data_IF_841667025540
#
_entry.id   IF_841667025540
#
_cell.length_a   1.000
_cell.length_b   1.000
_cell.length_c   1.000
_cell.angle_alpha   90.00
_cell.angle_beta   90.00
_cell.angle_gamma   90.00
#
_symmetry.space_group_name_H-M   'P 1'
#
loop_
_entity.id
_entity.type
_entity.pdbx_description
1 polymer ?
#
# COMPACT_ATOMS: atom_id res chain seq x y z
N UNK A 1 14.28 -27.19 -5.87
CA UNK A 1 15.18 -26.50 -6.73
C UNK A 1 14.79 -24.27 -7.10
N UNK A 2 16.07 -23.99 -6.79
CA UNK A 2 15.63 -22.94 -7.43
C UNK A 2 16.66 -22.11 -8.75
N UNK A 3 15.63 -21.27 -9.37
CA UNK A 3 15.85 -20.97 -10.61
C UNK A 3 15.97 -19.82 -11.08
N UNK A 4 16.69 -19.05 -11.68
CA UNK A 4 16.88 -17.49 -11.73
C UNK A 4 16.61 -17.29 -13.50
N UNK A 5 15.68 -16.72 -13.81
CA UNK A 5 15.32 -16.73 -15.80
C UNK A 5 15.37 -14.62 -15.86
N UNK A 6 16.69 -14.35 -16.21
CA UNK A 6 16.75 -13.00 -16.63
C UNK A 6 16.09 -12.85 -17.95
N UNK A 7 15.62 -11.64 -18.01
CA UNK A 7 14.90 -10.80 -19.15
C UNK A 7 14.88 -9.55 -19.86
N UNK A 8 15.75 -9.12 -20.70
CA UNK A 8 15.94 -8.06 -21.17
C UNK A 8 15.62 -8.10 -22.83
N UNK A 9 15.68 -6.69 -23.56
CA UNK A 9 15.52 -6.26 -24.24
C UNK A 9 16.77 -6.56 -25.26
N UNK A 10 16.50 -7.05 -26.44
CA UNK A 10 17.35 -6.90 -27.68
C UNK A 10 17.79 -5.79 -27.87
N UNK A 11 19.83 -6.09 -27.97
CA UNK A 11 20.19 -5.40 -28.27
C UNK A 11 19.96 -3.65 -29.27
N UNK A 12 19.17 -4.02 -30.09
CA UNK A 12 19.23 -3.29 -31.30
C UNK A 12 18.36 -2.48 -31.09
N UNK A 13 17.34 -2.83 -30.08
CA UNK A 13 16.38 -2.20 -28.91
C UNK A 13 16.61 -1.15 -28.02
N UNK A 14 15.97 -0.02 -27.68
CA UNK A 14 16.33 1.12 -26.89
C UNK A 14 15.58 0.50 -25.84
N UNK A 15 16.27 0.89 -24.75
CA UNK A 15 15.55 0.60 -23.27
C UNK A 15 15.55 1.73 -22.62
N UNK A 16 13.78 2.05 -22.81
CA UNK A 16 13.33 3.31 -22.05
C UNK A 16 13.15 3.59 -20.76
N UNK A 17 12.99 2.17 -20.15
CA UNK A 17 13.15 2.45 -18.52
C UNK A 17 14.76 2.54 -18.36
N UNK A 18 15.87 1.83 -18.72
CA UNK A 18 17.38 2.30 -18.61
C UNK A 18 17.32 4.20 -19.17
N UNK A 19 17.09 4.33 -19.83
CA UNK A 19 16.91 5.73 -20.11
C UNK A 19 16.45 6.85 -19.36
N UNK A 20 15.66 6.43 -18.88
CA UNK A 20 14.15 7.06 -17.94
C UNK A 20 15.38 7.34 -16.47
N UNK A 21 16.17 6.27 -16.38
CA UNK A 21 16.81 6.20 -15.07
C UNK A 21 18.16 6.89 -15.34
N UNK A 22 18.85 6.80 -16.41
CA UNK A 22 19.82 7.51 -16.50
C UNK A 22 19.77 9.05 -17.03
N UNK A 23 18.14 9.71 -17.03
CA UNK A 23 18.05 11.08 -17.28
C UNK A 23 17.73 11.37 -15.67
N UNK A 24 16.97 10.48 -14.73
CA UNK A 24 16.60 10.97 -13.58
C UNK A 24 18.28 11.03 -12.67
N UNK A 25 19.02 10.35 -13.08
CA UNK A 25 20.53 10.45 -12.49
C UNK A 25 20.72 11.51 -12.53
N UNK A 26 20.97 11.95 -13.90
CA UNK A 26 21.88 12.90 -14.71
C UNK A 26 20.88 14.96 -14.17
N UNK A 27 19.46 14.28 -13.97
CA UNK A 27 18.69 15.48 -13.40
C UNK A 27 18.53 15.45 -11.76
N UNK A 28 18.92 14.56 -11.15
CA UNK A 28 18.87 14.58 -9.67
C UNK A 28 20.02 14.95 -9.11
N UNK A 29 21.18 14.06 -9.55
CA UNK A 29 21.97 14.21 -8.99
C UNK A 29 23.63 14.85 -9.64
N UNK A 30 23.42 15.14 -10.75
CA UNK A 30 24.28 15.16 -11.48
C UNK A 30 25.41 14.22 -12.23
N UNK A 31 24.80 13.18 -11.96
CA UNK A 31 25.37 11.73 -12.46
C UNK A 31 25.15 11.45 -13.60
N UNK A 32 26.46 11.66 -14.62
CA UNK A 32 25.97 11.58 -16.41
C UNK A 32 26.20 9.79 -15.90
N UNK A 33 25.58 9.08 -16.62
CA UNK A 33 25.64 7.60 -17.18
C UNK A 33 25.71 7.62 -18.82
N UNK A 34 26.81 6.82 -19.25
CA UNK A 34 26.51 6.77 -20.66
C UNK A 34 25.29 5.94 -21.46
N UNK A 35 24.46 4.48 -20.52
CA UNK A 35 23.89 3.78 -20.26
C UNK A 35 23.67 3.05 -19.15
N UNK A 36 22.27 3.07 -19.64
CA UNK A 36 21.48 1.80 -18.61
C UNK A 36 20.65 0.61 -19.42
N UNK A 37 20.96 -0.60 -18.79
CA UNK A 37 20.13 -1.88 -19.19
C UNK A 37 19.76 -2.11 -18.24
N UNK A 38 18.19 -2.51 -18.60
CA UNK A 38 17.40 -3.04 -17.13
C UNK A 38 17.18 -4.52 -17.84
N UNK A 39 17.10 -5.53 -17.12
CA UNK A 39 17.36 -7.50 -16.81
C UNK A 39 16.29 -7.06 -15.96
N UNK A 40 15.00 -7.81 -15.93
CA UNK A 40 14.03 -8.19 -15.30
C UNK A 40 14.68 -9.60 -14.81
N UNK A 41 14.28 -10.25 -13.64
CA UNK A 41 14.51 -11.02 -12.87
C UNK A 41 13.84 -12.08 -12.73
N UNK A 42 13.40 -12.98 -12.80
CA UNK A 42 12.38 -13.76 -12.42
C UNK A 42 12.72 -15.06 -11.70
N UNK A 43 13.16 -15.07 -9.93
CA UNK A 43 13.79 -16.20 -9.04
C UNK A 43 12.48 -17.49 -9.13
N UNK A 44 12.78 -18.54 -9.53
CA UNK A 44 11.13 -19.23 -9.30
C UNK A 44 12.20 -20.60 -7.83
N UNK A 45 11.12 -20.59 -7.06
CA UNK A 45 11.65 -21.25 -5.95
C UNK A 45 10.49 -22.34 -6.31
N UNK A 46 10.34 -23.10 -6.66
CA UNK A 46 9.95 -24.57 -7.38
C UNK A 46 10.25 -25.58 -7.63
N UNK A 47 9.86 -26.94 -7.88
CA UNK A 47 10.18 -28.07 -8.58
C UNK A 47 9.37 -28.47 -9.91
N UNK A 48 10.10 -27.59 -10.58
CA UNK A 48 9.75 -27.73 -12.07
C UNK A 48 10.64 -28.80 -12.62
N UNK A 49 9.96 -29.12 -13.81
CA UNK A 49 11.19 -30.22 -15.02
C UNK A 49 11.92 -28.94 -16.53
N UNK A 50 13.03 -29.55 -16.67
CA UNK A 50 13.55 -28.44 -17.87
C UNK A 50 12.65 -28.41 -18.88
N UNK A 51 11.77 -29.16 -19.02
CA UNK A 51 10.63 -29.17 -20.11
C UNK A 51 9.79 -27.99 -20.05
N UNK A 52 9.00 -28.19 -18.25
CA UNK A 52 8.29 -26.89 -17.84
C UNK A 52 9.31 -26.14 -17.99
N UNK A 53 10.00 -25.30 -17.13
CA UNK A 53 11.39 -24.01 -17.06
C UNK A 53 11.32 -23.88 -18.58
N UNK A 54 11.89 -24.76 -19.82
CA UNK A 54 12.22 -24.07 -20.85
C UNK A 54 10.45 -23.43 -21.15
N UNK A 55 9.41 -24.20 -21.44
CA UNK A 55 7.96 -23.39 -21.93
C UNK A 55 7.11 -22.42 -21.13
N UNK A 56 7.20 -22.27 -20.05
CA UNK A 56 7.58 -20.91 -18.90
C UNK A 56 8.20 -19.85 -19.74
N UNK A 57 9.38 -20.04 -19.89
CA UNK A 57 10.59 -19.20 -20.27
C UNK A 57 10.23 -18.63 -21.88
N UNK A 58 9.82 -19.87 -22.62
CA UNK A 58 9.33 -19.17 -24.30
C UNK A 58 8.14 -18.91 -24.05
N UNK A 59 6.96 -18.84 -23.24
CA UNK A 59 5.87 -18.71 -23.66
C UNK A 59 5.15 -18.15 -23.19
N UNK A 60 5.38 -17.90 -21.58
CA UNK A 60 4.95 -17.25 -20.41
C UNK A 60 5.99 -16.05 -20.40
N UNK A 61 6.78 -16.19 -19.99
CA UNK A 61 7.66 -14.80 -19.75
C UNK A 61 8.42 -13.91 -20.46
N UNK A 62 9.31 -14.45 -21.81
CA UNK A 62 9.85 -14.04 -23.06
C UNK A 62 8.80 -13.38 -24.06
N UNK A 63 9.01 -12.28 -24.54
CA UNK A 63 8.76 -11.92 -25.61
C UNK A 63 9.27 -12.31 -26.81
N UNK A 64 9.08 -13.19 -27.87
CA UNK A 64 10.20 -13.18 -28.83
C UNK A 64 10.65 -12.53 -30.00
N UNK A 65 9.74 -11.35 -30.09
CA UNK A 65 10.15 -10.16 -31.27
C UNK A 65 10.87 -9.27 -30.79
N UNK A 66 10.77 -9.43 -29.11
CA UNK A 66 11.36 -7.89 -28.32
C UNK A 66 12.48 -8.23 -27.22
N UNK A 67 12.18 -9.41 -26.98
CA UNK A 67 13.66 -9.97 -25.73
C UNK A 67 14.13 -11.22 -26.12
N UNK A 68 15.19 -11.08 -24.84
CA UNK A 68 16.02 -12.45 -24.87
C UNK A 68 16.02 -12.61 -23.78
N UNK A 69 15.62 -13.94 -23.24
CA UNK A 69 16.05 -14.95 -21.77
C UNK A 69 16.83 -15.62 -21.67
N UNK A 70 17.21 -16.01 -20.47
CA UNK A 70 18.44 -16.94 -20.11
C UNK A 70 18.37 -17.40 -18.82
N UNK A 71 18.47 -18.55 -18.42
CA UNK A 71 18.67 -19.00 -16.86
C UNK A 71 19.82 -18.99 -16.63
N UNK A 72 20.93 -18.49 -17.15
CA UNK A 72 22.37 -18.18 -16.83
C UNK A 72 22.25 -16.49 -17.01
N UNK A 73 23.17 -15.88 -16.51
CA UNK A 73 23.29 -14.77 -15.73
C UNK A 73 23.23 -13.76 -17.46
N UNK A 74 22.92 -13.11 -18.03
CA UNK A 74 23.08 -12.67 -19.17
C UNK A 74 24.10 -11.39 -19.16
N UNK A 75 24.88 -11.72 -19.94
CA UNK A 75 25.85 -10.88 -20.54
C UNK A 75 26.02 -9.71 -20.73
N UNK A 76 25.70 -8.06 -20.42
CA UNK A 76 26.05 -7.19 -20.95
C UNK A 76 27.50 -6.32 -20.87
N UNK A 77 27.44 -5.39 -21.70
CA UNK A 77 28.46 -4.32 -20.76
C UNK A 77 28.10 -3.62 -19.94
N UNK A 78 28.86 -3.24 -18.91
CA UNK A 78 29.14 -2.48 -18.28
C UNK A 78 30.13 -2.20 -17.11
N UNK A 79 30.14 -0.93 -16.07
CA UNK A 79 31.11 -0.82 -14.97
C UNK A 79 30.49 -1.07 -13.45
N UNK A 80 28.90 -0.96 -13.46
CA UNK A 80 28.42 -1.53 -12.51
C UNK A 80 27.35 -1.99 -12.62
N UNK A 81 26.67 -3.08 -11.92
CA UNK A 81 25.19 -3.75 -12.01
C UNK A 81 24.69 -3.67 -10.27
N UNK A 82 23.68 -2.98 -10.44
CA UNK A 82 22.64 -2.89 -9.07
C UNK A 82 21.60 -3.85 -8.93
N UNK A 83 21.75 -5.03 -8.62
CA UNK A 83 19.97 -6.05 -8.76
C UNK A 83 19.50 -4.77 -7.26
N UNK A 84 17.88 -4.76 -7.61
CA UNK A 84 16.55 -4.80 -6.70
C UNK A 84 16.22 -5.87 -6.50
N UNK A 85 15.67 -5.83 -5.27
CA UNK A 85 14.52 -6.91 -5.23
C UNK A 85 13.73 -6.88 -3.57
N UNK A 86 12.48 -7.55 -3.65
CA UNK A 86 12.10 -7.24 -2.40
C UNK A 86 12.76 -7.73 -0.74
N UNK A 87 12.25 -7.50 0.09
CA UNK A 87 12.66 -7.48 1.62
C UNK A 87 12.24 -8.76 2.22
N UNK A 88 12.95 -9.66 2.51
CA UNK A 88 11.74 -11.01 3.30
C UNK A 88 10.64 -9.97 4.27
N UNK A 89 9.03 -10.78 3.90
CA UNK A 89 8.44 -10.11 4.50
C UNK A 89 7.63 -9.40 3.84
N UNK A 90 8.44 -8.81 2.91
CA UNK A 90 7.52 -8.07 1.87
C UNK A 90 6.51 -8.86 0.60
N UNK A 91 5.20 -8.50 0.65
CA UNK A 91 4.50 -9.09 -0.38
C UNK A 91 5.16 -8.84 -2.09
N UNK A 92 5.75 -9.90 -2.68
CA UNK A 92 5.95 -9.69 -4.34
C UNK A 92 4.27 -9.92 -4.90
N UNK A 93 3.82 -8.68 -5.62
CA UNK A 93 2.72 -9.40 -6.21
C UNK A 93 3.07 -9.32 -7.68
N UNK A 94 3.95 -8.95 -8.60
CA UNK A 94 4.53 -9.81 -9.83
C UNK A 94 4.26 -11.08 -9.40
N UNK A 95 5.37 -11.38 -8.39
CA UNK A 95 5.96 -12.87 -7.96
C UNK A 95 4.41 -13.77 -8.22
N UNK A 96 3.67 -13.27 -7.12
CA UNK A 96 2.38 -13.78 -6.77
C UNK A 96 1.59 -14.30 -8.38
N UNK A 97 1.46 -12.99 -8.99
CA UNK A 97 0.79 -13.31 -10.55
C UNK A 97 1.47 -14.16 -11.43
N UNK A 98 2.84 -14.46 -11.27
CA UNK A 98 4.07 -15.41 -12.10
C UNK A 98 3.41 -16.62 -11.35
N UNK A 99 2.83 -16.65 -10.27
CA UNK A 99 2.71 -18.33 -9.76
C UNK A 99 1.51 -18.84 -10.49
N UNK A 100 0.36 -17.59 -10.26
CA UNK A 100 -1.06 -18.07 -11.33
C UNK A 100 -0.66 -18.46 -12.74
N UNK A 101 -0.09 -17.46 -13.53
CA UNK A 101 -0.07 -17.60 -14.88
C UNK A 101 0.87 -18.93 -15.14
N UNK A 102 1.99 -19.51 -14.03
CA UNK A 102 2.51 -20.51 -14.10
C UNK A 102 1.69 -22.17 -13.60
N UNK A 103 0.97 -21.71 -12.86
CA UNK A 103 -0.26 -23.07 -12.53
C UNK A 103 -1.20 -22.95 -13.77
N UNK A 104 -1.81 -21.90 -14.07
CA UNK A 104 -2.35 -22.08 -15.10
C UNK A 104 -1.97 -22.65 -16.83
N UNK A 105 -0.56 -21.95 -17.00
CA UNK A 105 -0.61 -22.61 -18.20
C UNK A 105 -0.02 -23.87 -18.13
N UNK A 106 0.11 -24.71 -17.15
CA UNK A 106 1.34 -26.05 -16.57
C UNK A 106 -0.02 -26.57 -16.17
N UNK A 107 -0.89 -26.46 -16.13
CA UNK A 107 -2.16 -27.22 -15.18
C UNK A 107 -1.84 -27.62 -13.99
N UNK A 108 -0.96 -26.91 -13.22
CA UNK A 108 -0.86 -27.86 -11.70
C UNK A 108 -0.74 -26.51 -10.75
N UNK A 109 -0.49 -27.33 -9.95
CA UNK A 109 -0.65 -26.38 -8.28
C UNK A 109 0.69 -26.01 -8.01
N UNK A 110 1.59 -25.09 -7.27
CA UNK A 110 2.45 -24.91 -6.73
C UNK A 110 2.26 -25.96 -5.28
N UNK A 111 3.63 -25.93 -4.73
CA UNK A 111 2.98 -26.72 -3.59
C UNK A 111 3.47 -25.90 -2.29
N UNK A 112 2.45 -25.94 -1.22
CA UNK A 112 3.44 -24.62 -0.20
C UNK A 112 4.70 -24.42 0.15
N UNK A 113 5.18 -23.31 0.02
CA UNK A 113 6.09 -23.08 0.26
C UNK A 113 7.01 -23.05 -0.75
N UNK A 114 6.50 -23.29 -1.96
CA UNK A 114 7.21 -23.14 -3.64
C UNK A 114 6.76 -21.68 -4.19
N UNK A 115 7.45 -20.80 -4.16
CA UNK A 115 6.85 -19.33 -5.12
C UNK A 115 7.89 -18.85 -5.98
N UNK A 116 7.43 -17.64 -6.63
CA UNK A 116 8.31 -17.00 -7.62
C UNK A 116 8.33 -15.42 -7.24
N UNK A 117 9.56 -15.24 -7.49
CA UNK A 117 10.30 -13.90 -7.02
C UNK A 117 10.06 -12.76 -7.84
N UNK A 118 9.99 -11.74 -7.88
CA UNK A 118 10.73 -10.75 -9.31
C UNK A 118 11.28 -9.83 -8.62
N UNK A 119 12.30 -9.45 -9.41
CA UNK A 119 13.45 -8.33 -9.24
C UNK A 119 14.31 -7.53 -10.67
N UNK A 120 14.83 -6.62 -10.12
CA UNK A 120 15.36 -6.16 -11.50
C UNK A 120 17.11 -5.99 -11.26
N UNK A 121 17.70 -5.88 -12.53
CA UNK A 121 19.22 -6.11 -12.56
C UNK A 121 19.27 -4.60 -13.53
N UNK A 122 20.40 -3.84 -12.88
CA UNK A 122 20.61 -2.74 -13.64
C UNK A 122 21.95 -2.59 -14.47
N UNK A 123 22.01 -2.52 -15.25
CA UNK A 123 23.49 -2.62 -15.92
C UNK A 123 23.57 -1.07 -16.14
N UNK A 124 24.92 -0.46 -15.78
CA UNK A 124 25.61 0.67 -15.73
C UNK A 124 26.53 1.02 -16.61
N UNK A 125 26.68 1.68 -16.97
CA UNK A 125 27.96 2.20 -18.39
C UNK A 125 27.82 3.83 -17.69
N UNK A 126 29.00 4.15 -17.22
CA UNK A 126 29.46 5.71 -17.22
C UNK A 126 31.07 6.05 -17.14
N UNK A 127 31.74 6.50 -17.86
CA UNK A 127 33.15 7.13 -17.74
C UNK A 127 33.29 8.25 -16.01
N UNK A 128 34.06 7.45 -15.39
CA UNK A 128 33.98 8.12 -14.10
C UNK A 128 33.21 8.08 -12.82
N UNK A 129 31.93 7.11 -13.17
CA UNK A 129 31.00 6.81 -12.25
C UNK A 129 31.75 5.77 -10.44
N UNK A 130 31.74 6.40 -9.63
CA UNK A 130 31.99 6.05 -8.43
C UNK A 130 31.56 5.22 -7.65
N UNK A 131 32.19 4.28 -6.91
CA UNK A 131 31.21 3.89 -6.04
C UNK A 131 30.06 4.29 -5.16
N UNK A 132 30.47 5.76 -4.58
CA UNK A 132 29.89 6.58 -4.20
C UNK A 132 28.19 6.66 -4.90
N UNK A 133 28.51 6.88 -6.28
CA UNK A 133 27.39 7.68 -7.15
C UNK A 133 26.23 6.32 -7.12
N UNK A 134 26.99 5.18 -7.45
CA UNK A 134 26.40 3.83 -7.51
C UNK A 134 25.54 3.28 -6.66
N UNK A 135 26.14 3.86 -5.30
CA UNK A 135 25.40 4.08 -4.31
C UNK A 135 24.28 4.44 -3.77
N UNK A 136 24.55 6.04 -4.29
CA UNK A 136 23.43 6.86 -4.02
C UNK A 136 22.48 6.58 -5.57
N UNK A 137 22.43 6.02 -6.49
CA UNK A 137 21.77 5.62 -7.54
C UNK A 137 20.67 4.28 -7.03
N UNK A 138 21.55 3.41 -6.17
CA UNK A 138 20.69 2.19 -5.72
C UNK A 138 19.45 2.66 -4.41
N UNK A 139 20.41 3.45 -3.62
CA UNK A 139 19.45 3.67 -2.44
C UNK A 139 18.38 4.95 -2.69
N UNK A 140 18.69 6.39 -3.44
CA UNK A 140 17.62 6.95 -4.05
C UNK A 140 16.95 7.40 -5.33
N UNK A 141 17.45 6.67 -5.83
CA UNK A 141 16.68 6.36 -6.91
C UNK A 141 15.70 4.99 -7.64
N UNK A 142 16.65 3.83 -7.16
CA UNK A 142 16.25 3.01 -7.74
C UNK A 142 15.60 1.62 -6.92
N UNK A 143 15.97 1.93 -5.45
CA UNK A 143 15.40 1.06 -4.08
C UNK A 143 14.67 1.88 -3.35
N UNK A 144 13.78 1.25 -2.84
CA UNK A 144 12.92 1.94 -1.81
C UNK A 144 13.42 0.85 -0.43
N UNK A 145 14.20 2.02 0.35
CA UNK A 145 15.07 1.17 1.67
C UNK A 145 13.80 0.18 3.03
N UNK A 146 12.80 1.01 2.42
CA UNK A 146 11.95 0.08 3.73
C UNK A 146 11.03 -1.25 2.98
N UNK A 147 11.23 -1.16 1.66
CA UNK A 147 10.35 -2.41 1.09
C UNK A 147 11.44 -3.37 0.57
N UNK A 148 12.50 -2.91 -0.56
CA UNK A 148 13.60 -3.12 -1.29
C UNK A 148 14.70 -3.17 -0.44
N UNK A 149 15.90 -3.99 -0.65
CA UNK A 149 17.15 -4.21 -1.10
C UNK A 149 17.74 -4.34 -1.84
N UNK A 150 19.10 -4.02 -2.19
CA UNK A 150 20.22 -4.01 -3.28
C UNK A 150 21.22 -4.78 -3.15
N UNK A 151 22.00 -4.98 -4.11
CA UNK A 151 23.14 -5.57 -4.48
C UNK A 151 24.23 -4.87 -5.28
N UNK A 152 24.95 -4.42 -5.22
CA UNK A 152 26.14 -3.55 -6.07
C UNK A 152 27.22 -4.40 -6.22
N UNK A 153 27.63 -4.68 -7.85
CA UNK A 153 28.92 -5.41 -8.12
C UNK A 153 29.56 -4.55 -8.83
N UNK A 154 30.70 -4.36 -8.96
CA UNK A 154 31.86 -3.92 -10.17
C UNK A 154 31.73 -5.18 -11.30
N UNK A 155 32.57 -4.26 -11.99
CA UNK A 155 32.29 -5.10 -13.30
C UNK A 155 33.98 -6.21 -12.69
N UNK A 156 34.65 -5.52 -12.32
CA UNK A 156 36.00 -6.38 -11.88
C UNK A 156 35.78 -7.23 -10.83
N UNK A 157 34.23 -7.42 -10.08
CA UNK A 157 34.07 -8.43 -9.35
C UNK A 157 32.68 -9.33 -9.41
N UNK A 158 32.56 -9.26 -10.87
CA UNK A 158 31.39 -9.68 -11.76
C UNK A 158 32.15 -11.52 -12.13
N UNK A 159 31.31 -11.98 -11.21
CA UNK A 159 31.38 -13.67 -12.21
C UNK A 159 30.67 -14.04 -12.89
N UNK A 160 30.64 -14.78 -14.27
CA UNK A 160 29.66 -14.79 -15.35
C UNK A 160 28.64 -15.88 -15.30
N UNK A 161 29.20 -16.80 -14.13
CA UNK A 161 28.56 -18.41 -14.29
C UNK A 161 27.92 -17.99 -12.91
N UNK A 162 28.05 -17.24 -11.85
CA UNK A 162 27.15 -16.80 -10.89
C UNK A 162 26.42 -15.53 -10.72
N UNK A 163 26.71 -15.10 -11.77
CA UNK A 163 26.04 -13.36 -11.75
C UNK A 163 25.38 -12.90 -10.45
N UNK A 164 24.07 -12.69 -9.90
CA UNK A 164 24.26 -11.26 -9.07
C UNK A 164 24.30 -13.09 -7.86
N UNK A 165 23.91 -14.17 -8.17
CA UNK A 165 23.65 -15.05 -7.35
C UNK A 165 22.01 -14.93 -7.09
N UNK A 166 21.09 -16.44 -6.74
CA UNK A 166 19.70 -16.40 -6.44
C UNK A 166 19.75 -16.04 -4.99
N UNK A 167 18.51 -15.00 -5.11
CA UNK A 167 18.19 -14.29 -3.61
C UNK A 167 16.78 -14.82 -3.67
N UNK A 168 16.57 -15.39 -2.42
CA UNK A 168 15.12 -15.44 -2.24
C UNK A 168 14.46 -14.44 -0.96
N UNK A 169 13.71 -13.80 -0.78
CA UNK A 169 13.52 -12.93 0.35
C UNK A 169 11.97 -13.87 0.86
N UNK A 170 12.62 -15.04 1.14
CA UNK A 170 11.79 -15.56 1.67
C UNK A 170 11.54 -15.64 3.55
N UNK A 171 10.20 -15.45 4.38
CA UNK A 171 10.30 -16.01 5.78
C UNK A 171 10.15 -17.05 6.13
N UNK A 172 11.35 -17.85 6.87
CA UNK A 172 10.83 -19.26 7.22
C UNK A 172 10.08 -18.77 8.97
N UNK A 173 8.59 -19.68 9.03
CA UNK A 173 8.30 -19.45 10.19
C UNK A 173 8.70 -20.51 10.99
N UNK A 174 9.54 -20.18 12.34
CA UNK A 174 9.61 -21.41 12.90
C UNK A 174 8.52 -21.94 13.87
N UNK A 175 7.21 -21.38 13.84
CA UNK A 175 6.03 -21.86 14.37
C UNK A 175 4.84 -22.37 13.73
N UNK A 176 4.02 -23.16 13.88
CA UNK A 176 2.43 -23.48 13.12
C UNK A 176 1.79 -22.19 13.33
N UNK A 177 1.02 -21.78 12.17
CA UNK A 177 -0.28 -20.59 12.89
C UNK A 177 -0.86 -21.55 13.81
N UNK A 178 -1.42 -20.51 14.72
CA UNK A 178 -2.33 -20.73 15.63
C UNK A 178 -3.08 -19.87 16.45
N UNK A 179 -4.28 -19.88 17.31
CA UNK A 179 -4.00 -19.19 18.38
C UNK A 179 -3.83 -18.77 19.23
N UNK A 180 -3.06 -18.15 20.13
CA UNK A 180 -2.57 -17.63 21.24
C UNK A 180 -3.60 -17.22 22.66
N UNK A 181 -3.34 -17.53 23.56
CA UNK A 181 -3.71 -16.94 24.81
C UNK A 181 -2.92 -15.93 25.32
N UNK A 182 -3.34 -14.87 25.80
CA UNK A 182 -2.53 -13.89 25.66
C UNK A 182 -2.64 -13.40 27.10
N UNK A 183 -1.17 -13.68 28.34
CA UNK A 183 -1.30 -13.19 29.35
C UNK A 183 -1.57 -11.73 29.61
N UNK A 184 -2.86 -11.18 30.67
CA UNK A 184 -3.06 -9.45 30.91
C UNK A 184 -2.51 -9.59 32.47
N UNK A 185 -1.56 -10.30 32.96
CA UNK A 185 -1.66 -10.15 34.71
C UNK A 185 -1.70 -8.40 34.94
N UNK A 186 -0.85 -7.57 34.24
CA UNK A 186 -0.69 -6.12 34.71
C UNK A 186 -0.83 -5.54 33.45
N UNK A 187 -1.10 -4.26 33.73
CA UNK A 187 -1.21 -3.18 32.73
C UNK A 187 0.27 -3.05 31.83
N UNK A 188 1.25 -2.87 32.98
CA UNK A 188 2.69 -3.50 32.17
C UNK A 188 2.97 -4.43 31.02
N UNK A 189 1.66 -5.50 31.81
CA UNK A 189 2.58 -6.79 31.01
C UNK A 189 1.94 -6.13 29.50
N UNK A 190 0.33 -6.14 29.62
CA UNK A 190 -0.42 -5.68 27.82
C UNK A 190 0.57 -4.42 27.60
N UNK A 191 0.55 -3.54 28.29
CA UNK A 191 1.49 -2.46 27.01
C UNK A 191 2.62 -3.05 26.81
N UNK A 192 3.42 -3.92 27.38
CA UNK A 192 4.72 -4.98 26.47
C UNK A 192 4.34 -5.52 25.61
N UNK A 193 3.05 -6.09 25.67
CA UNK A 193 2.76 -6.88 24.74
C UNK A 193 2.23 -6.31 23.25
N UNK A 194 1.57 -4.93 23.33
CA UNK A 194 1.02 -3.77 22.51
C UNK A 194 2.33 -3.20 21.51
N UNK A 195 3.30 -3.28 22.52
CA UNK A 195 4.31 -2.41 22.06
C UNK A 195 5.35 -3.99 20.78
N UNK A 196 5.45 -5.39 21.43
CA UNK A 196 6.10 -6.25 20.81
C UNK A 196 5.40 -6.46 19.65
N UNK A 197 4.17 -6.39 19.72
CA UNK A 197 2.82 -7.30 18.60
C UNK A 197 2.52 -5.61 17.70
N UNK A 198 3.09 -4.54 17.99
CA UNK A 198 2.68 -3.17 17.26
C UNK A 198 0.75 -3.03 16.80
N UNK A 199 0.64 -3.21 18.45
CA UNK A 199 -0.80 -3.36 18.58
C UNK A 199 -1.78 -1.96 18.73
N UNK A 200 -0.32 -0.97 19.21
CA UNK A 200 -0.82 0.21 19.39
C UNK A 200 -1.64 0.79 20.12
N UNK A 201 -2.13 -0.05 21.44
CA UNK A 201 -3.11 -0.13 22.67
C UNK A 201 -2.91 1.65 23.17
N UNK A 202 -3.44 2.11 22.85
CA UNK A 202 -3.95 3.80 23.64
C UNK A 202 -3.70 3.41 25.28
N UNK A 203 -2.50 4.32 26.10
CA UNK A 203 -2.31 3.85 27.48
C UNK A 203 -3.61 3.84 28.32
N UNK A 204 -4.55 4.74 27.65
CA UNK A 204 -5.79 4.71 28.95
C UNK A 204 -7.19 3.93 28.45
N UNK A 205 -6.47 3.09 27.43
CA UNK A 205 -7.75 1.62 26.90
C UNK A 205 -7.18 0.62 27.73
N UNK A 206 -6.10 0.19 27.92
CA UNK A 206 -5.23 -0.71 28.57
C UNK A 206 -5.77 -1.36 29.86
N UNK A 207 -6.51 -0.21 30.69
CA UNK A 207 -6.75 -0.84 31.69
C UNK A 207 -8.21 -0.82 32.04
N UNK A 208 -8.71 -0.40 30.85
CA UNK A 208 -10.30 -0.53 30.52
C UNK A 208 -10.31 -1.83 29.45
N UNK A 209 -9.26 -2.47 28.66
CA UNK A 209 -8.68 -3.78 28.28
C UNK A 209 -9.13 -5.16 29.38
N UNK A 210 -8.29 -4.79 30.11
CA UNK A 210 -7.61 -5.70 31.13
C UNK A 210 -9.18 -5.88 32.54
N UNK A 211 -9.59 -4.80 32.81
CA UNK A 211 -10.63 -4.73 33.39
C UNK A 211 -12.19 -5.43 32.70
N UNK A 212 -12.57 -5.81 31.34
CA UNK A 212 -13.42 -6.51 30.79
C UNK A 212 -12.84 -7.41 31.33
N UNK A 213 -11.89 -8.33 30.63
CA UNK A 213 -11.58 -9.83 30.26
C UNK A 213 -11.27 -10.48 31.91
N UNK A 214 -10.97 -9.69 32.91
CA UNK A 214 -11.14 -10.45 34.33
C UNK A 214 -12.74 -9.90 35.11
N UNK A 215 -13.75 -9.47 34.60
CA UNK A 215 -14.99 -9.65 34.95
C UNK A 215 -15.20 -10.82 35.30
N UNK A 216 -16.00 -10.98 36.70
CA UNK A 216 -16.28 -12.66 36.32
C UNK A 216 -17.65 -13.25 35.78
N UNK A 217 -18.27 -12.43 35.27
CA UNK A 217 -19.34 -12.49 33.81
C UNK A 217 -18.60 -12.94 32.82
N UNK A 218 -17.64 -12.22 32.32
CA UNK A 218 -17.01 -12.34 31.07
C UNK A 218 -16.22 -13.64 31.16
N UNK A 219 -15.82 -13.86 32.38
CA UNK A 219 -14.59 -15.25 32.50
C UNK A 219 -15.36 -16.53 32.38
N UNK A 220 -16.52 -16.37 32.96
CA UNK A 220 -17.29 -17.19 32.99
C UNK A 220 -18.39 -17.80 31.42
N UNK A 221 -18.30 -16.75 30.86
CA UNK A 221 -18.96 -17.08 29.32
C UNK A 221 -17.66 -17.43 28.61
N UNK A 222 -16.65 -17.32 28.85
CA UNK A 222 -15.42 -17.98 28.09
C UNK A 222 -14.73 -18.75 28.62
N UNK A 223 -15.08 -18.84 29.89
CA UNK A 223 -14.67 -20.41 30.00
C UNK A 223 -15.81 -21.56 29.69
N UNK A 224 -16.93 -21.27 28.96
CA UNK A 224 -17.87 -22.48 28.56
C UNK A 224 -17.43 -22.64 27.03
N UNK A 225 -16.57 -21.47 26.50
CA UNK A 225 -15.84 -21.98 25.09
C UNK A 225 -14.45 -22.56 25.16
N UNK A 226 -13.79 -22.53 26.37
CA UNK A 226 -12.30 -22.94 26.58
C UNK A 226 -11.59 -21.85 26.51
N UNK A 227 -12.04 -20.77 26.90
CA UNK A 227 -10.98 -19.22 26.80
C UNK A 227 -10.68 -18.70 28.27
N UNK A 228 -9.81 -18.64 28.46
CA UNK A 228 -9.27 -17.48 30.08
C UNK A 228 -9.14 -16.38 29.62
N UNK A 229 -7.92 -15.97 29.49
CA UNK A 229 -7.53 -14.80 29.34
C UNK A 229 -7.70 -14.74 27.31
N UNK A 230 -7.54 -13.24 26.90
CA UNK A 230 -7.62 -12.64 25.72
C UNK A 230 -6.90 -13.74 24.89
N UNK A 231 -7.60 -13.98 23.54
CA UNK A 231 -6.45 -14.31 22.63
C UNK A 231 -5.41 -13.15 21.93
N UNK A 232 -4.71 -13.75 21.24
CA UNK A 232 -4.10 -12.80 20.32
C UNK A 232 -5.21 -11.92 19.53
N UNK A 233 -5.95 -13.08 18.31
CA UNK A 233 -6.88 -12.74 17.40
C UNK A 233 -7.82 -11.41 18.25
N UNK A 234 -8.05 -11.26 19.39
CA UNK A 234 -9.15 -11.18 20.02
C UNK A 234 -8.91 -9.17 19.92
N UNK A 235 -6.86 -9.22 20.82
CA UNK A 235 -6.36 -7.97 21.23
C UNK A 235 -5.90 -7.36 19.78
N UNK A 236 -5.66 -7.91 18.02
CA UNK A 236 -5.59 -7.12 17.55
C UNK A 236 -7.11 -7.17 16.67
N UNK A 237 -8.08 -7.32 17.01
CA UNK A 237 -9.67 -7.19 16.61
C UNK A 237 -9.90 -5.81 17.72
N UNK A 238 -9.47 -5.74 19.05
CA UNK A 238 -9.54 -4.73 19.61
C UNK A 238 -8.69 -3.40 19.20
N UNK A 239 -7.55 -3.67 19.41
CA UNK A 239 -6.08 -3.15 18.27
C UNK A 239 -7.27 -2.02 16.84
N UNK A 240 -7.32 -2.61 16.06
CA UNK A 240 -8.05 -2.03 15.02
C UNK A 240 -9.20 -1.31 15.80
N UNK A 241 -10.35 -1.97 16.20
CA UNK A 241 -11.39 -1.08 16.31
C UNK A 241 -11.27 -0.19 17.46
N UNK A 242 -10.25 0.34 17.74
CA UNK A 242 -9.88 1.13 18.58
C UNK A 242 -8.97 2.02 18.51
N UNK A 243 -8.27 2.24 17.27
CA UNK A 243 -7.67 3.28 16.59
C UNK A 243 -7.90 4.42 16.30
N UNK A 244 -7.51 4.87 16.35
CA UNK A 244 -7.68 6.47 15.80
C UNK A 244 -8.49 6.53 14.42
N UNK A 245 -8.16 5.95 13.82
CA UNK A 245 -8.68 5.54 12.01
C UNK A 245 -10.25 5.18 11.89
N UNK A 246 -10.32 4.06 12.74
CA UNK A 246 -11.96 3.31 13.04
C UNK A 246 -12.76 4.46 14.35
N UNK A 247 -12.06 4.88 15.21
CA UNK A 247 -12.91 5.15 16.59
C UNK A 247 -13.14 6.60 16.73
N UNK A 248 -12.04 7.52 15.76
CA UNK A 248 -11.89 9.32 15.79
C UNK A 248 -11.48 9.82 16.55
N UNK A 249 -10.68 9.09 17.70
CA UNK A 249 -10.66 9.30 19.28
C UNK A 249 -10.19 10.69 19.19
N UNK A 250 -9.34 11.53 18.31
CA UNK A 250 -8.80 12.67 18.00
C UNK A 250 -9.77 13.71 17.75
N UNK A 251 -10.76 13.34 16.98
CA UNK A 251 -11.81 14.36 16.53
C UNK A 251 -12.74 14.48 17.59
N UNK A 252 -13.00 13.03 18.32
CA UNK A 252 -13.98 12.83 19.20
C UNK A 252 -13.87 13.35 20.47
N UNK A 253 -12.40 14.02 21.03
CA UNK A 253 -12.02 14.09 21.93
C UNK A 253 -12.53 15.15 22.87
N UNK A 254 -12.24 16.33 23.38
CA UNK A 254 -12.66 17.06 24.25
C UNK A 254 -11.49 18.59 23.95
N UNK A 255 -11.68 19.56 22.80
CA UNK A 255 -10.73 20.25 22.98
C UNK A 255 -11.07 21.83 23.67
N UNK A 256 -9.64 22.28 24.21
CA UNK A 256 -9.44 23.16 24.57
C UNK A 256 -8.83 24.33 23.65
N UNK A 257 -9.83 24.87 22.87
CA UNK A 257 -9.08 26.17 21.84
C UNK A 257 -8.82 27.44 22.68
N UNK A 258 -7.73 28.15 22.62
CA UNK A 258 -7.23 29.42 22.59
C UNK A 258 -7.20 30.36 21.33
N UNK A 259 -7.68 31.45 20.97
CA UNK A 259 -7.46 32.51 20.08
C UNK A 259 -6.32 33.15 20.54
N UNK A 260 -4.73 33.47 20.08
CA UNK A 260 -3.68 34.04 20.57
C UNK A 260 -4.05 35.50 20.07
N UNK A 261 -4.70 35.62 19.16
CA UNK A 261 -5.04 36.77 18.76
C UNK A 261 -6.40 37.93 19.81
N UNK A 262 -6.91 37.16 19.98
CA UNK A 262 -8.12 37.73 20.93
C UNK A 262 -7.82 37.34 21.73
N UNK A 263 -6.90 36.17 22.69
CA UNK A 263 -7.02 36.13 23.69
C UNK A 263 -8.33 34.45 24.66
N UNK A 264 -9.06 34.81 23.53
CA UNK A 264 -10.84 34.42 23.67
C UNK A 264 -10.25 32.42 24.04
N UNK A 265 -11.06 31.90 24.79
CA UNK A 265 -10.85 30.73 25.40
C UNK A 265 -12.07 29.62 24.97
N UNK A 266 -12.09 28.18 24.19
CA UNK A 266 -13.69 27.69 23.92
C UNK A 266 -12.93 26.21 24.38
N UNK A 267 -14.16 25.36 25.07
CA UNK A 267 -14.36 24.71 24.87
C UNK A 267 -15.16 23.58 24.21
N UNK A 268 -14.96 22.65 23.23
CA UNK A 268 -15.41 22.26 22.39
C UNK A 268 -15.37 20.90 22.97
N UNK A 269 -16.88 20.41 23.35
CA UNK A 269 -17.09 19.05 23.54
C UNK A 269 -17.33 17.88 22.07
N UNK A 270 -16.21 17.01 21.56
CA UNK A 270 -16.32 16.41 19.98
C UNK A 270 -16.08 17.22 18.82
N UNK A 271 -14.89 17.37 18.38
CA UNK A 271 -14.73 18.75 17.61
C UNK A 271 -15.82 17.69 16.20
N UNK A 272 -15.77 16.78 15.94
CA UNK A 272 -16.40 15.98 15.08
C UNK A 272 -17.95 16.08 14.88
N UNK A 273 -18.57 16.05 16.07
CA UNK A 273 -20.06 16.08 16.49
C UNK A 273 -20.15 17.41 16.48
N UNK A 274 -19.38 18.45 17.17
CA UNK A 274 -19.56 20.16 17.11
C UNK A 274 -19.74 20.67 15.91
N UNK A 275 -18.70 20.43 15.10
CA UNK A 275 -18.71 21.36 13.79
C UNK A 275 -18.48 20.63 12.32
N UNK A 276 -19.06 18.90 12.48
CA UNK A 276 -19.57 18.42 11.37
C UNK A 276 -20.74 17.90 11.36
N UNK A 277 -20.96 16.86 12.27
CA UNK A 277 -22.08 16.07 12.71
C UNK A 277 -23.48 17.19 12.69
N UNK A 278 -23.74 18.11 13.84
CA UNK A 278 -24.13 18.63 13.83
C UNK A 278 -24.67 19.67 12.39
N UNK A 279 -24.27 20.72 11.90
CA UNK A 279 -23.69 21.38 10.55
C UNK A 279 -24.61 20.20 9.69
N UNK A 280 -24.03 19.36 9.49
CA UNK A 280 -24.66 18.50 8.43
C UNK A 280 -26.12 18.36 8.89
N UNK A 281 -26.76 18.01 10.01
CA UNK A 281 -27.52 17.27 10.46
C UNK A 281 -28.97 18.40 10.13
N UNK A 282 -28.52 19.42 10.45
CA UNK A 282 -29.13 21.10 10.64
C UNK A 282 -29.67 21.52 8.95
N UNK A 283 -28.45 21.39 7.89
CA UNK A 283 -28.77 21.67 6.38
C UNK A 283 -29.31 20.07 5.87
N UNK A 284 -29.50 18.93 6.02
CA UNK A 284 -30.17 17.84 5.63
C UNK A 284 -31.81 18.12 6.07
N UNK A 285 -31.82 19.03 6.69
CA UNK A 285 -33.42 19.05 6.98
C UNK A 285 -33.82 20.66 6.15
N UNK A 286 -32.82 21.09 5.42
CA UNK A 286 -33.23 22.42 5.09
C UNK A 286 -32.92 22.28 4.11
N UNK A 287 -32.44 21.31 3.21
CA UNK A 287 -31.71 21.23 1.69
C UNK A 287 -32.64 19.78 1.66
N UNK A 288 -33.53 20.21 0.35
CA UNK A 288 -34.18 18.57 -0.12
C UNK A 288 -33.22 17.66 -0.94
N UNK A 289 -32.60 18.44 -1.71
CA UNK A 289 -31.11 17.60 -2.16
C UNK A 289 -29.84 16.55 -1.42
N UNK A 290 -30.20 16.98 -0.16
CA UNK A 290 -29.29 16.45 0.64
C UNK A 290 -30.02 15.00 1.12
N UNK A 291 -29.52 13.60 0.15
CA UNK A 291 -30.37 12.50 0.55
C UNK A 291 -29.92 11.70 1.78
N UNK A 292 -28.69 10.98 1.95
CA UNK A 292 -27.96 10.88 3.00
C UNK A 292 -26.25 11.19 3.03
N UNK A 293 -25.79 11.79 4.17
CA UNK A 293 -24.70 11.44 4.70
C UNK A 293 -24.27 10.80 5.88
N UNK A 294 -23.16 10.93 6.14
CA UNK A 294 -22.46 10.19 7.22
C UNK A 294 -22.91 9.09 7.63
N UNK A 295 -23.56 8.49 7.22
CA UNK A 295 -24.46 6.60 7.12
C UNK A 295 -23.40 5.75 6.02
N UNK A 296 -23.40 6.10 4.93
CA UNK A 296 -22.76 4.85 4.30
C UNK A 296 -21.23 5.37 3.80
N UNK A 297 -20.36 4.76 2.67
CA UNK A 297 -18.78 4.46 2.34
C UNK A 297 -19.55 6.03 1.70
N UNK A 298 -19.95 6.84 1.41
CA UNK A 298 -19.99 7.71 0.51
C UNK A 298 -21.29 9.14 0.90
N UNK A 299 -21.27 10.02 1.01
CA UNK A 299 -22.79 11.09 0.56
C UNK A 299 -23.18 11.29 -0.17
N UNK A 300 -24.47 10.58 -0.01
CA UNK A 300 -25.32 11.14 -1.63
C UNK A 300 -26.59 11.91 -1.85
N UNK A 301 -26.32 12.60 -2.77
CA UNK A 301 -27.16 14.37 -3.31
C UNK A 301 -28.28 13.71 -4.60
N UNK A 302 -29.39 14.24 -4.18
CA UNK A 302 -30.24 14.24 -5.45
C UNK A 302 -29.28 15.17 -6.77
N UNK A 303 -29.55 14.46 -7.40
CA UNK A 303 -28.91 14.76 -9.03
C UNK A 303 -29.92 15.35 -9.97
N UNK A 304 -31.28 14.22 -10.43
CA UNK A 304 -32.63 15.12 -11.26
C UNK A 304 -33.23 13.83 -10.58
N UNK A 305 -34.78 13.61 -11.09
CA UNK A 305 -35.71 13.52 -10.30
C UNK A 305 -35.68 11.34 -10.86
N UNK A 306 -34.59 11.08 -11.75
CA UNK A 306 -34.05 9.72 -11.40
C UNK A 306 -32.84 9.41 -11.31
N UNK A 307 -32.11 10.35 -10.64
CA UNK A 307 -30.51 9.80 -10.21
C UNK A 307 -30.46 10.33 -8.77
N UNK A 308 -29.47 10.27 -8.27
CA UNK A 308 -28.86 10.81 -7.29
C UNK A 308 -26.94 10.82 -7.21
N UNK A 309 -26.00 11.72 -7.77
CA UNK A 309 -24.54 11.71 -7.04
C UNK A 309 -24.52 11.12 -5.77
N UNK A 310 -23.17 10.55 -6.20
CA UNK A 310 -22.57 9.90 -4.78
C UNK A 310 -20.89 10.43 -4.69
N UNK A 311 -20.64 11.13 -3.39
CA UNK A 311 -19.24 11.72 -3.61
C UNK A 311 -18.60 11.09 -2.47
N UNK A 312 -17.02 10.93 -2.63
CA UNK A 312 -16.28 10.68 -1.33
C UNK A 312 -14.97 11.50 -1.53
N UNK A 313 -14.56 11.73 -0.77
CA UNK A 313 -13.06 11.97 -1.18
C UNK A 313 -12.11 11.53 0.31
N UNK A 314 -11.09 11.11 0.30
CA UNK A 314 -10.14 10.44 1.18
C UNK A 314 -8.79 10.88 0.81
N UNK A 315 -8.09 10.58 1.67
CA UNK A 315 -6.42 11.23 1.91
C UNK A 315 -5.59 9.75 2.20
N UNK A 316 -4.32 9.30 1.12
CA UNK A 316 -3.65 8.24 1.67
C UNK A 316 -2.49 8.19 1.59
N UNK A 317 -2.11 9.95 2.89
CA UNK A 317 -0.60 10.48 2.99
C UNK A 317 0.41 9.19 3.30
N UNK A 318 0.09 8.68 4.85
CA UNK A 318 1.12 7.65 5.28
C UNK A 318 1.42 6.44 4.25
N UNK A 319 0.73 5.89 3.50
CA UNK A 319 1.20 4.85 2.55
C UNK A 319 1.91 4.98 1.71
N UNK A 320 1.53 6.77 1.09
CA UNK A 320 2.61 7.34 -0.04
C UNK A 320 3.65 7.40 0.72
N UNK A 321 3.64 7.72 1.90
CA UNK A 321 4.99 8.21 2.55
C UNK A 321 6.13 7.25 1.98
N UNK A 322 5.93 6.15 2.87
CA UNK A 322 6.23 4.89 3.17
C UNK A 322 6.77 4.14 1.56
N UNK A 323 5.63 3.88 0.51
CA UNK A 323 6.07 3.49 -0.53
C UNK A 323 5.12 4.40 -1.91
N UNK A 324 5.72 5.23 -2.48
CA UNK A 324 4.48 5.98 -3.18
C UNK A 324 3.96 5.58 -4.40
N UNK A 325 4.17 4.76 -5.20
CA UNK A 325 3.17 3.91 -5.96
C UNK A 325 2.29 3.46 -5.45
N UNK A 326 2.29 2.14 -4.64
CA UNK A 326 1.74 1.33 -4.57
C UNK A 326 0.64 2.28 -2.97
N UNK A 327 1.11 2.88 -2.46
CA UNK A 327 0.16 3.80 -1.19
C UNK A 327 -0.56 4.62 -2.21
N UNK A 328 -0.27 5.47 -3.64
CA UNK A 328 -1.12 6.55 -4.44
C UNK A 328 -2.61 5.32 -5.59
N UNK A 329 -1.90 4.32 -5.89
CA UNK A 329 -2.48 3.13 -6.28
C UNK A 329 -3.71 2.81 -5.55
N UNK A 330 -2.82 2.39 -4.22
CA UNK A 330 -3.98 1.98 -3.28
C UNK A 330 -5.68 2.77 -2.73
N UNK A 331 -5.01 4.35 -2.52
CA UNK A 331 -5.35 5.04 -2.40
C UNK A 331 -6.55 6.07 -3.32
N UNK A 332 -6.25 5.50 -4.86
CA UNK A 332 -7.41 5.44 -5.85
C UNK A 332 -8.71 4.16 -5.35
N UNK A 333 -7.79 2.88 -5.06
CA UNK A 333 -8.33 1.84 -5.21
C UNK A 333 -9.57 2.04 -4.20
N UNK A 334 -8.96 2.87 -2.87
CA UNK A 334 -9.73 2.51 -1.65
C UNK A 334 -11.18 3.50 -2.05
N UNK A 335 -10.56 4.48 -2.41
CA UNK A 335 -11.67 5.84 -2.89
C UNK A 335 -13.05 5.47 -3.58
N UNK A 336 -12.20 4.95 -4.96
CA UNK A 336 -13.50 4.29 -5.71
C UNK A 336 -14.22 3.37 -5.43
N UNK A 337 -13.83 2.25 -4.54
CA UNK A 337 -14.52 1.43 -4.00
C UNK A 337 -16.31 2.10 -3.06
N UNK A 338 -16.05 2.95 -2.53
CA UNK A 338 -16.50 3.71 -1.45
C UNK A 338 -18.03 4.01 -2.53
N UNK A 339 -17.78 4.85 -3.53
CA UNK A 339 -18.92 5.20 -4.13
C UNK A 339 -20.01 3.87 -4.58
N UNK A 340 -18.65 3.14 -5.23
CA UNK A 340 -19.46 1.44 -5.39
C UNK A 340 -20.20 0.99 -4.86
N UNK A 341 -19.60 0.92 -3.66
CA UNK A 341 -20.00 0.35 -2.28
C UNK A 341 -21.10 0.95 -1.83
N UNK A 342 -21.17 2.32 -2.08
CA UNK A 342 -22.61 2.87 -1.49
C UNK A 342 -24.10 2.65 -1.96
N UNK A 343 -25.06 2.50 -1.55
CA UNK A 343 -26.64 2.31 -1.85
C UNK A 343 -26.10 0.63 -2.58
N UNK A 344 -27.10 0.75 -3.91
CA UNK A 344 -27.70 0.23 -4.53
C UNK A 344 -27.18 0.61 -6.23
N UNK A 345 -26.95 0.32 -6.96
CA UNK A 345 -26.24 0.45 -8.46
C UNK A 345 -25.45 1.78 -8.78
N UNK A 346 -24.86 2.11 -7.89
CA UNK A 346 -24.15 2.98 -8.20
C UNK A 346 -22.71 2.81 -8.94
N UNK A 347 -22.40 3.46 -10.04
CA UNK A 347 -21.16 3.67 -10.72
C UNK A 347 -20.38 4.93 -10.91
N UNK A 348 -18.90 4.42 -11.19
CA UNK A 348 -17.78 5.72 -11.19
C UNK A 348 -18.46 6.58 -12.46
N UNK A 349 -18.24 7.72 -11.97
CA UNK A 349 -18.31 8.80 -13.68
C UNK A 349 -16.90 9.75 -13.50
N UNK A 350 -16.57 9.91 -12.40
CA UNK A 350 -15.07 10.57 -12.60
C UNK A 350 -14.28 10.70 -11.10
N UNK A 351 -12.98 10.68 -11.06
CA UNK A 351 -12.00 11.19 -10.32
C UNK A 351 -11.30 12.21 -10.22
N UNK A 352 -11.26 13.05 -8.84
CA UNK A 352 -9.86 14.06 -9.26
C UNK A 352 -9.04 13.78 -8.07
N UNK A 353 -7.72 14.58 -8.08
CA UNK A 353 -6.55 14.27 -7.47
C UNK A 353 -5.86 15.91 -6.97
N UNK A 354 -5.44 15.55 -5.54
CA UNK A 354 -4.81 16.52 -5.29
C UNK A 354 -3.60 16.26 -4.59
N UNK A 355 -2.23 16.89 -4.87
CA UNK A 355 -0.89 16.14 -4.14
C UNK A 355 -0.31 17.69 -3.47
N UNK A 356 0.00 17.36 -2.31
CA UNK A 356 0.88 18.93 -1.89
C UNK A 356 2.37 17.94 -0.99
N UNK A 357 3.26 18.33 -1.49
CA UNK A 357 4.71 17.80 -1.64
C UNK A 357 5.26 18.98 -1.35
N UNK A 358 6.42 18.01 -0.75
CA UNK A 358 7.83 19.21 -0.31
C UNK A 358 8.33 19.74 -1.33
N UNK A 359 9.53 20.60 -1.31
CA UNK A 359 10.20 21.51 -2.06
C UNK A 359 10.28 20.36 -3.21
N UNK A 360 10.57 20.47 -4.38
CA UNK A 360 10.69 19.55 -5.25
C UNK A 360 12.68 19.78 -5.59
N UNK A 361 12.71 21.09 -5.48
CA UNK A 361 14.65 21.26 -6.05
C UNK A 361 15.59 21.37 -4.73
N UNK A 362 14.64 20.75 -2.95
CA UNK A 362 15.60 20.36 -2.06
C UNK A 362 16.76 19.75 -2.44
N UNK A 363 18.05 19.78 -1.79
CA UNK A 363 19.02 19.55 -2.28
C UNK A 363 19.66 18.84 -0.70
N UNK A 364 19.07 18.72 -0.01
CA UNK A 364 19.34 18.03 1.31
C UNK A 364 18.79 16.12 1.77
N UNK A 365 19.50 15.81 2.42
CA UNK A 365 19.19 14.24 2.92
C UNK A 365 17.97 14.39 3.92
N UNK A 366 16.58 13.65 3.66
CA UNK A 366 15.00 13.83 3.89
C UNK A 366 15.06 12.10 4.90
N UNK A 367 15.78 11.75 5.35
CA UNK A 367 15.89 10.24 5.89
C UNK A 367 15.06 10.48 7.32
N UNK A 368 14.19 9.34 7.48
CA UNK A 368 13.80 8.05 6.84
C UNK A 368 12.77 8.32 5.54
N UNK A 369 12.25 9.65 5.57
CA UNK A 369 11.10 9.81 4.41
C UNK A 369 11.64 9.69 3.21
N UNK A 370 11.07 9.88 2.00
CA UNK A 370 11.22 9.74 0.63
C UNK A 370 11.53 10.83 0.59
N UNK A 371 12.58 11.60 -0.91
CA UNK A 371 12.76 12.86 -1.16
C UNK A 371 11.47 13.17 -1.73
N UNK A 372 11.32 14.68 -1.66
CA UNK A 372 9.98 14.86 -2.30
C UNK A 372 9.71 14.89 -4.34
N UNK A 373 11.26 14.97 -4.96
CA UNK A 373 10.97 14.37 -6.43
C UNK A 373 10.68 13.00 -6.38
N UNK A 374 10.77 12.18 -5.51
CA UNK A 374 10.85 10.68 -5.95
C UNK A 374 9.56 10.60 -5.25
N UNK A 375 9.15 11.09 -4.29
CA UNK A 375 8.16 10.79 -3.49
C UNK A 375 6.82 11.67 -4.68
N UNK A 376 7.07 12.49 -5.26
CA UNK A 376 6.12 13.19 -6.64
C UNK A 376 5.75 12.26 -7.60
N UNK A 377 6.93 11.55 -8.13
CA UNK A 377 7.39 10.91 -9.27
C UNK A 377 6.54 9.97 -8.92
N UNK A 378 6.56 8.90 -8.12
CA UNK A 378 5.88 7.53 -7.84
C UNK A 378 4.54 7.78 -7.22
N UNK A 379 3.99 8.76 -7.02
CA UNK A 379 1.96 9.33 -6.60
C UNK A 379 1.67 9.50 -7.64
N UNK A 380 2.30 10.13 -8.64
CA UNK A 380 2.15 10.78 -10.13
C UNK A 380 2.14 9.07 -11.03
N UNK A 381 2.89 8.10 -10.78
CA UNK A 381 3.05 6.81 -11.16
C UNK A 381 1.86 5.89 -11.26
N UNK A 382 1.51 6.19 -9.96
CA UNK A 382 0.29 5.14 -9.33
C UNK A 382 -0.75 5.58 -9.68
N UNK A 383 -1.18 7.14 -9.46
CA UNK A 383 -2.12 7.60 -9.87
C UNK A 383 -2.79 7.39 -11.24
N UNK A 384 -1.19 7.64 -12.28
CA UNK A 384 -1.62 7.25 -13.61
C UNK A 384 -2.30 5.47 -13.91
N UNK A 385 -1.35 4.50 -13.21
CA UNK A 385 -1.59 3.45 -13.65
C UNK A 385 -3.05 3.33 -12.95
N UNK A 386 -3.99 3.82 -11.64
CA UNK A 386 -4.77 3.07 -10.99
C UNK A 386 -6.30 3.77 -11.79
N UNK A 387 -5.61 5.20 -12.21
CA UNK A 387 -6.93 5.97 -12.91
C UNK A 387 -6.73 5.09 -14.78
N UNK A 388 -5.73 4.97 -15.00
CA UNK A 388 -5.90 4.21 -16.77
C UNK A 388 -6.73 2.95 -16.32
N UNK A 389 -6.33 2.03 -15.66
CA UNK A 389 -6.79 0.77 -15.44
C UNK A 389 -7.83 1.01 -14.86
N UNK A 390 -8.45 1.78 -14.28
CA UNK A 390 -9.88 1.63 -13.92
C UNK A 390 -11.47 2.26 -15.20
N UNK A 391 -10.33 2.74 -16.02
CA UNK A 391 -10.87 3.61 -17.16
C UNK A 391 -12.39 4.23 -16.85
N UNK A 392 -11.85 5.08 -15.57
CA UNK A 392 -12.79 6.14 -14.39
C UNK A 392 -11.68 7.41 -15.48
N UNK A 393 -12.62 8.48 -15.82
CA UNK A 393 -11.94 9.82 -15.93
C UNK A 393 -11.45 10.73 -14.84
N UNK A 394 -10.04 11.52 -15.56
CA UNK A 394 -10.15 12.51 -14.32
C UNK A 394 -10.29 14.01 -15.16
N UNK A 395 -11.08 14.62 -14.31
CA UNK A 395 -11.14 15.79 -15.04
C UNK A 395 -10.76 16.76 -14.47
N UNK A 396 -10.11 17.01 -13.36
CA UNK A 396 -9.02 18.03 -12.45
C UNK A 396 -8.06 16.90 -11.88
N UNK A 397 -6.89 17.77 -11.56
CA UNK A 397 -5.85 17.15 -10.90
C UNK A 397 -5.21 18.49 -10.46
N UNK A 398 -4.56 18.51 -9.31
CA UNK A 398 -3.49 19.62 -8.91
C UNK A 398 -2.47 19.04 -8.27
N UNK A 399 -1.23 19.91 -8.45
CA UNK A 399 0.41 19.83 -7.52
C UNK A 399 0.43 21.19 -6.51
N UNK A 400 0.56 20.88 -5.53
CA UNK A 400 1.25 22.14 -4.96
C UNK A 400 2.70 21.55 -4.23
N UNK A 401 2.88 22.83 -4.07
CA UNK A 401 4.34 22.73 -3.30
C UNK A 401 4.88 23.39 -2.20
N UNK A 402 4.80 22.91 -1.04
CA UNK A 402 5.02 23.91 0.50
C UNK A 402 6.00 22.65 1.13
N UNK A 403 6.72 23.62 1.87
CA UNK A 403 7.84 23.16 2.69
C UNK A 403 6.98 22.40 4.11
N UNK A 404 6.01 22.76 4.66
CA UNK A 404 5.39 22.09 5.35
C UNK A 404 4.90 20.42 5.20
N UNK A 405 5.35 20.39 3.73
CA UNK A 405 4.89 18.47 3.66
C UNK A 405 6.05 17.77 3.25
N UNK A 406 7.06 18.59 3.63
CA UNK A 406 8.72 17.91 3.64
C UNK A 406 8.65 16.14 4.42
N UNK A 407 7.81 16.40 5.78
CA UNK A 407 8.15 15.11 6.03
C UNK A 407 6.70 14.12 6.09
N UNK A 408 5.96 14.78 5.29
CA UNK A 408 4.88 13.85 5.10
C UNK A 408 3.84 14.68 4.07
N UNK A 409 3.65 14.24 2.58
CA UNK A 409 2.76 14.62 2.27
C UNK A 409 1.56 14.38 2.12
N UNK A 410 0.78 15.23 1.47
CA UNK A 410 -0.83 15.02 1.33
C UNK A 410 -1.05 14.28 -0.01
N UNK A 411 -1.82 13.06 -0.22
CA UNK A 411 -2.49 12.51 -1.43
C UNK A 411 -3.55 12.68 -0.89
N UNK A 412 -4.34 13.40 -2.19
CA UNK A 412 -6.04 13.51 -1.97
C UNK A 412 -7.01 12.84 -3.26
N UNK A 413 -8.07 11.91 -3.03
CA UNK A 413 -8.16 11.53 -4.09
C UNK A 413 -9.55 11.43 -4.04
N UNK A 414 -10.56 12.26 -4.49
CA UNK A 414 -12.18 12.40 -4.64
C UNK A 414 -12.67 11.38 -5.81
N UNK A 415 -14.13 11.04 -5.80
CA UNK A 415 -14.67 10.11 -6.76
C UNK A 415 -15.94 11.08 -6.61
N UNK A 416 -16.52 10.51 -7.89
CA UNK A 416 -18.08 10.98 -7.87
C UNK A 416 -18.57 9.80 -8.49
N UNK A 417 -19.67 9.09 -8.50
CA UNK A 417 -20.63 8.18 -8.78
C UNK A 417 -21.98 8.92 -9.33
N UNK A 418 -22.58 7.88 -10.26
CA UNK A 418 -23.94 8.17 -10.24
C UNK A 418 -24.63 7.09 -9.87
N UNK A 419 -26.27 6.93 -9.52
CA UNK A 419 -27.20 5.87 -9.07
C UNK A 419 -28.64 6.47 -9.16
N UNK A 420 -28.95 5.01 -9.76
CA UNK A 420 -30.68 5.22 -9.76
C UNK A 420 -31.26 5.77 -8.74
N UNK A 421 -32.08 6.51 -8.61
CA UNK A 421 -33.13 7.06 -7.01
C UNK A 421 -33.79 6.05 -6.48
N UNK A 422 -34.23 5.10 -7.39
CA UNK A 422 -34.75 3.47 -7.11
C UNK A 422 -34.30 2.37 -7.72
N UNK A 423 -34.33 1.32 -6.85
CA UNK A 423 -34.15 0.13 -7.15
C UNK A 423 -35.01 -1.22 -7.57
N UNK A 424 -35.70 -2.00 -8.39
CA UNK A 424 -36.98 -2.51 -7.60
C UNK A 424 -37.91 -1.96 -7.04
N UNK A 425 -38.47 -0.73 -7.18
CA UNK A 425 -39.52 0.09 -6.41
C UNK A 425 -38.76 0.66 -5.29
N UNK A 426 -37.86 0.46 -4.56
CA UNK A 426 -37.26 1.12 -3.47
C UNK A 426 -36.31 2.12 -3.90
N UNK A 427 -36.21 2.94 -2.37
CA UNK A 427 -34.87 3.99 -2.22
C UNK A 427 -33.61 3.20 -2.79
N UNK A 428 -32.68 3.42 -3.38
CA UNK A 428 -31.43 3.22 -3.68
C UNK A 428 -30.37 3.35 -2.83
N UNK A 429 -30.63 4.32 -2.05
CA UNK A 429 -29.79 4.80 -1.00
C UNK A 429 -29.75 3.95 0.42
N UNK A 430 -31.22 2.98 0.22
CA UNK A 430 -31.38 2.30 1.62
C UNK A 430 -30.82 0.93 1.11
N UNK A 431 -30.09 0.40 1.88
CA UNK A 431 -29.67 -1.66 1.57
C UNK A 431 -29.29 -1.72 3.01
N UNK A 432 -29.70 -2.94 3.80
CA UNK A 432 -29.37 -4.07 4.26
C UNK A 432 -29.48 -5.46 4.07
N UNK A 433 -28.92 -6.13 4.93
CA UNK A 433 -28.66 -7.25 4.47
C UNK A 433 -29.99 -8.78 5.45
N UNK A 434 -30.40 -9.39 4.88
CA UNK A 434 -32.23 -10.20 5.42
C UNK A 434 -31.36 -11.52 5.90
N UNK A 435 -31.70 -12.59 6.47
CA UNK A 435 -31.28 -13.82 6.71
C UNK A 435 -31.97 -14.13 5.80
N UNK A 436 -31.16 -15.48 5.07
CA UNK A 436 -31.20 -16.13 3.82
C UNK A 436 -30.69 -15.51 2.65
N UNK A 437 -30.18 -14.12 2.35
CA UNK A 437 -29.15 -13.77 1.57
C UNK A 437 -28.05 -14.51 1.69
N UNK A 438 -27.57 -14.22 0.06
CA UNK A 438 -26.33 -15.03 0.15
C UNK A 438 -24.81 -13.99 0.01
N UNK A 439 -23.58 -14.25 0.71
CA UNK A 439 -22.72 -13.38 0.91
C UNK A 439 -21.81 -14.23 -0.22
N UNK A 440 -21.40 -13.44 -1.20
CA UNK A 440 -20.86 -13.65 -2.03
C UNK A 440 -19.82 -13.13 -1.85
N UNK A 441 -18.60 -13.92 -2.30
CA UNK A 441 -16.90 -13.01 -2.29
C UNK A 441 -16.76 -13.30 -3.74
N UNK A 442 -15.90 -12.05 -4.60
CA UNK A 442 -15.49 -12.30 -5.90
C UNK A 442 -14.05 -11.38 -5.72
N UNK A 443 -13.13 -11.86 -6.67
CA UNK A 443 -11.81 -11.88 -6.73
C UNK A 443 -11.05 -12.80 -6.27
N UNK A 444 -9.64 -12.61 -6.39
CA UNK A 444 -8.51 -13.23 -5.74
C UNK A 444 -8.70 -13.94 -4.16
N UNK A 445 -7.58 -14.67 -3.83
CA UNK A 445 -7.36 -15.53 -2.53
C UNK A 445 -7.73 -13.99 -1.63
N UNK A 446 -8.11 -14.15 -0.58
CA UNK A 446 -7.98 -13.09 0.75
C UNK A 446 -6.81 -13.73 1.67
N UNK A 447 -5.87 -13.04 2.33
CA UNK A 447 -5.22 -13.28 3.23
C UNK A 447 -4.97 -12.12 4.29
N UNK A 448 -3.58 -12.43 4.64
CA UNK A 448 -4.06 -11.25 5.97
C UNK A 448 -2.88 -9.89 5.77
N UNK A 449 -2.99 -10.16 4.06
CA UNK A 449 -1.80 -8.41 3.86
C UNK A 449 -3.24 -7.09 4.22
N UNK A 450 -2.15 -6.52 4.78
CA UNK A 450 -2.69 -5.28 5.41
C UNK A 450 -3.26 -5.57 7.08
N UNK A 451 -2.94 -5.99 7.35
CA UNK A 451 -2.91 -5.98 9.01
C UNK A 451 -1.96 -4.91 9.63
N UNK A 452 -2.71 -4.45 10.72
CA UNK A 452 -2.03 -2.78 11.05
C UNK A 452 -2.15 -1.89 10.17
N UNK A 453 -2.09 -2.13 8.79
CA UNK A 453 -1.92 -1.15 7.25
C UNK A 453 -2.55 0.58 8.49
N UNK A 454 -3.70 -0.03 8.40
CA UNK A 454 -5.09 1.06 9.02
C UNK A 454 -4.59 1.76 10.52
N UNK A 455 -4.49 0.79 11.39
CA UNK A 455 -3.25 1.76 12.72
C UNK A 455 -2.23 2.25 12.28
N UNK A 456 -1.14 1.32 11.72
CA UNK A 456 0.10 2.67 11.30
C UNK A 456 -0.34 3.60 10.34
N UNK A 457 -1.45 4.02 9.84
CA UNK A 457 -1.46 5.15 9.16
C UNK A 457 -1.88 6.47 10.08
N UNK A 458 -2.39 5.76 11.05
CA UNK A 458 -2.76 7.00 12.66
C UNK A 458 -1.70 7.29 13.51
N UNK A 459 -0.35 6.25 13.34
CA UNK A 459 0.55 6.60 13.87
C UNK A 459 1.90 7.83 13.05
N UNK A 460 2.55 8.45 13.90
CA UNK A 460 3.17 9.40 13.79
C UNK A 460 5.23 8.24 13.67
N UNK A 461 5.01 8.06 12.58
CA UNK A 461 6.52 7.55 11.86
C UNK A 461 7.63 8.38 12.47
N UNK A 462 8.82 7.57 12.76
CA UNK A 462 9.85 7.95 13.13
C UNK A 462 10.98 7.21 12.95
N UNK A 463 12.42 7.32 13.11
CA UNK A 463 13.30 6.28 12.74
C UNK A 463 13.39 5.33 13.42
N UNK A 464 12.59 4.97 14.56
CA UNK A 464 12.70 4.18 15.15
C UNK A 464 11.20 3.12 15.17
N UNK A 465 10.39 3.76 13.97
CA UNK A 465 8.91 2.28 13.53
C UNK A 465 9.05 1.69 13.09
N UNK A 466 9.11 0.41 13.81
CA UNK A 466 9.55 -0.83 12.72
C UNK A 466 8.71 -1.09 11.23
#
# INVERSE_FOLDING_TARGET
MSYQLEITLKSDLKDAEGEGIRQKALHYFGIELDQVRCIHVITIDADLTPEQLNMIRSELFTNPVTQLSSFNPIVLAFDWTIWVGYRPGVRDNPGSTAVEAIEDMLGIVLRPGEAVYTSTRYCLTGKGVTADDVHKIAGELLANDIIEQWKIISNADWEPDVGVGVIIPKVILDHQPGVETVPIDSDATLKQISDERNLALNPNDIPVIRAYFLNDTVRKDRVSSGLTDPTDIELEYISQGRSDHCNHNTFGGLFHYRDLKTGETQHIDSLFKTCIVSPTRELSKKKDWVVSVLWDNAGVGQFDEDHFYVITGETHNSPSNMEAYGGAITGIVGVYRDPLGTGKGSKLVMGSYGFCVGDRDYDGDLKPHLHPRRLLDGVIEGVRDGGNKSGVPTPFGQVLFHHGYMGKCLVFVNAVGIMPSTVSGAPSDQKKTSPGELIIMCGGRVGKDGIHGVTASSEVFSEHTP
#
